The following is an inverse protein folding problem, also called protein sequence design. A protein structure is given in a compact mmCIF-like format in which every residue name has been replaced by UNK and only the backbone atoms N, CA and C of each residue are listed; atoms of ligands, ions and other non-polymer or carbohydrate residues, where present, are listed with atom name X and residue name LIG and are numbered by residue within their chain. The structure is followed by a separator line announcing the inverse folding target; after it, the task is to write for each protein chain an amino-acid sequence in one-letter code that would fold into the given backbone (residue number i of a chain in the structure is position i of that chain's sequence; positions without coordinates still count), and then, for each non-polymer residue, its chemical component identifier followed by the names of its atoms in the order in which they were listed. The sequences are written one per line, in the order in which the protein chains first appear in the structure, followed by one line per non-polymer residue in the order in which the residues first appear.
data_IF_268089008140
#
_entry.id   IF_268089008140
#
_cell.length_a   1.000
_cell.length_b   1.000
_cell.length_c   1.000
_cell.angle_alpha   90.00
_cell.angle_beta   90.00
_cell.angle_gamma   90.00
#
_symmetry.space_group_name_H-M   'P 1'
#
loop_
_entity.id
_entity.type
_entity.pdbx_description
1 polymer ?
#
# COMPACT_ATOMS: atom_id res chain seq x y z
N UNK A 1 -12.82 -12.99 -20.56
CA UNK A 1 -12.61 -12.39 -19.23
C UNK A 1 -12.89 -13.60 -18.48
N UNK A 2 -12.52 -14.16 -17.80
CA UNK A 2 -13.59 -15.31 -16.67
C UNK A 2 -13.05 -13.96 -15.18
N UNK A 3 -14.46 -13.82 -14.58
CA UNK A 3 -13.87 -13.20 -13.04
C UNK A 3 -13.32 -14.10 -12.24
N UNK A 4 -12.20 -15.06 -12.35
CA UNK A 4 -11.51 -15.73 -11.49
C UNK A 4 -10.33 -15.49 -10.73
N UNK A 5 -9.88 -13.91 -11.73
CA UNK A 5 -8.51 -13.30 -10.90
C UNK A 5 -8.45 -12.02 -10.59
N UNK A 6 -9.45 -11.76 -9.92
CA UNK A 6 -9.22 -10.95 -8.48
C UNK A 6 -8.55 -11.09 -7.12
N UNK A 7 -7.55 -10.91 -6.58
CA UNK A 7 -6.44 -11.04 -6.31
C UNK A 7 -6.72 -10.92 -4.73
N UNK A 8 -7.88 -10.56 -4.84
CA UNK A 8 -8.65 -10.67 -3.28
C UNK A 8 -9.26 -11.49 -2.75
N UNK A 9 -9.74 -12.85 -3.94
CA UNK A 9 -10.49 -14.21 -3.26
C UNK A 9 -10.03 -14.91 -2.26
N UNK A 10 -8.71 -14.69 -1.54
CA UNK A 10 -8.52 -15.41 -0.32
C UNK A 10 -7.90 -14.02 0.37
N UNK A 11 -8.46 -14.10 1.34
CA UNK A 11 -7.60 -13.20 2.80
C UNK A 11 -6.37 -13.62 3.12
N UNK A 12 -5.68 -13.37 2.89
CA UNK A 12 -4.24 -14.27 3.27
C UNK A 12 -3.64 -13.47 4.84
N UNK A 13 -4.52 -12.51 5.39
CA UNK A 13 -3.26 -12.09 6.58
C UNK A 13 -4.31 -12.75 7.93
N UNK A 14 -3.73 -13.44 8.78
CA UNK A 14 -4.18 -13.71 9.97
C UNK A 14 -5.36 -13.04 10.75
N UNK A 15 -6.38 -13.64 11.93
CA UNK A 15 -6.86 -12.51 12.26
C UNK A 15 -6.61 -11.23 13.41
N UNK A 16 -5.51 -11.95 13.97
CA UNK A 16 -4.57 -11.23 14.77
C UNK A 16 -3.96 -9.99 13.92
N UNK A 17 -3.27 -10.20 12.65
CA UNK A 17 -2.91 -9.36 12.37
C UNK A 17 -3.86 -8.82 11.35
N UNK A 18 -4.64 -8.35 11.05
CA UNK A 18 -6.29 -7.76 10.84
C UNK A 18 -6.11 -6.96 11.59
N UNK A 19 -6.92 -7.21 13.07
CA UNK A 19 -7.27 -6.91 13.93
C UNK A 19 -6.15 -6.10 14.56
N UNK A 20 -4.66 -6.15 14.51
CA UNK A 20 -3.68 -4.99 15.08
C UNK A 20 -3.68 -3.98 14.13
N UNK A 21 -3.64 -4.23 12.40
CA UNK A 21 -3.66 -3.03 11.78
C UNK A 21 -4.59 -2.02 11.45
N UNK A 22 -5.99 -2.76 11.92
CA UNK A 22 -7.39 -2.01 12.50
C UNK A 22 -6.91 -1.03 13.90
N UNK A 23 -6.19 -1.15 14.48
CA UNK A 23 -5.25 0.14 15.86
C UNK A 23 -4.39 0.70 15.26
N UNK A 24 -3.54 0.14 14.04
CA UNK A 24 -2.36 0.80 13.78
C UNK A 24 -2.46 1.42 12.50
N UNK A 25 -3.54 0.94 11.79
CA UNK A 25 -3.93 1.94 10.27
C UNK A 25 -3.56 3.43 10.35
N UNK A 26 -3.45 3.71 9.33
CA UNK A 26 -3.04 5.32 9.06
C UNK A 26 -4.52 6.01 9.01
N UNK A 27 -4.83 7.09 9.88
CA UNK A 27 -5.97 8.21 9.96
C UNK A 27 -5.77 9.12 9.34
N UNK A 28 -7.47 9.75 9.03
CA UNK A 28 -7.49 11.04 8.14
C UNK A 28 -6.81 11.83 9.23
N UNK A 29 -6.00 13.22 8.74
CA UNK A 29 -5.57 13.68 9.27
C UNK A 29 -4.28 13.89 10.08
N UNK A 30 -3.65 12.36 10.20
CA UNK A 30 -2.28 11.92 10.57
C UNK A 30 -1.33 12.28 9.05
N UNK A 31 0.37 12.20 9.77
CA UNK A 31 0.83 12.41 9.29
C UNK A 31 1.33 10.94 8.16
N UNK A 32 1.23 11.27 7.10
CA UNK A 32 1.29 9.85 6.07
C UNK A 32 2.67 9.34 6.66
N UNK A 33 2.51 8.07 6.66
CA UNK A 33 3.66 7.13 6.81
C UNK A 33 4.70 6.95 5.41
N UNK A 34 6.00 7.19 6.06
CA UNK A 34 6.84 6.89 4.98
C UNK A 34 7.87 5.81 5.13
N UNK A 35 7.76 4.96 4.15
CA UNK A 35 8.76 3.44 4.35
C UNK A 35 9.13 3.25 2.83
N UNK A 36 10.23 2.74 3.00
CA UNK A 36 10.80 2.69 1.10
C UNK A 36 9.99 1.50 0.20
N UNK A 37 10.24 1.85 -0.90
CA UNK A 37 9.56 1.37 -2.44
C UNK A 37 10.21 1.36 -2.94
N UNK A 38 10.42 -0.13 -3.89
CA UNK A 38 11.29 0.15 -5.10
C UNK A 38 10.06 0.71 -6.18
N UNK A 39 11.30 1.07 -7.28
CA UNK A 39 10.53 2.37 -8.65
C UNK A 39 10.76 0.80 -9.50
N UNK A 40 9.70 0.55 -9.67
CA UNK A 40 9.79 -0.70 -10.99
C UNK A 40 10.10 -0.27 -12.27
N UNK A 41 10.13 1.43 -12.60
CA UNK A 41 10.56 1.38 -13.69
C UNK A 41 12.13 1.47 -13.84
N UNK A 42 12.68 1.95 -12.61
CA UNK A 42 14.19 2.43 -12.76
C UNK A 42 14.67 0.82 -11.99
N UNK A 43 14.21 0.31 -10.79
CA UNK A 43 14.38 -0.63 -10.10
C UNK A 43 15.40 -0.35 -8.78
N UNK A 44 15.33 1.02 -8.53
CA UNK A 44 15.86 1.68 -7.25
C UNK A 44 14.98 1.64 -6.11
N UNK A 45 16.03 1.85 -5.00
CA UNK A 45 14.65 2.22 -3.91
C UNK A 45 14.33 3.49 -3.85
N UNK A 46 12.92 4.01 -3.50
CA UNK A 46 13.02 5.72 -3.21
C UNK A 46 11.95 5.28 -1.52
N UNK A 47 12.20 6.79 -1.28
CA UNK A 47 11.09 6.83 0.27
C UNK A 47 9.95 7.46 -0.50
N UNK A 48 8.63 6.81 0.21
CA UNK A 48 7.09 6.66 0.11
C UNK A 48 6.94 8.33 0.03
N UNK A 49 7.61 8.95 0.86
CA UNK A 49 7.26 10.21 1.11
C UNK A 49 7.97 11.53 -0.40
N UNK A 50 8.69 11.20 -0.86
CA UNK A 50 9.34 11.56 -2.00
C UNK A 50 8.39 12.04 -2.97
N UNK A 51 7.09 11.01 -2.79
CA UNK A 51 6.33 11.07 -3.64
C UNK A 51 5.03 12.05 -3.87
N UNK A 52 5.14 12.37 -2.46
CA UNK A 52 4.08 13.91 -2.11
C UNK A 52 4.72 14.98 -1.52
N UNK A 53 6.73 14.88 -1.99
CA UNK A 53 6.66 15.94 -0.92
C UNK A 53 7.47 17.27 -2.39
N UNK A 54 6.49 16.99 -3.55
CA UNK A 54 6.19 18.29 -4.24
C UNK A 54 5.05 18.27 -4.74
N UNK A 55 4.02 17.87 -4.05
CA UNK A 55 2.40 18.05 -4.54
C UNK A 55 1.31 16.94 -3.91
N UNK A 56 -0.14 17.12 -4.20
CA UNK A 56 -1.43 16.08 -3.69
C UNK A 56 -0.59 14.71 -4.26
N UNK A 57 -0.34 13.14 -3.74
CA UNK A 57 -0.34 12.44 -4.17
C UNK A 57 -1.88 11.39 -4.36
N UNK A 58 -2.20 10.86 -5.23
CA UNK A 58 -3.25 9.66 -4.72
C UNK A 58 -2.25 8.42 -4.86
N UNK A 59 -2.51 7.45 -3.97
CA UNK A 59 -1.86 5.82 -3.69
C UNK A 59 -2.99 5.21 -3.74
N UNK A 60 -2.35 4.31 -4.51
CA UNK A 60 -3.20 3.26 -4.61
C UNK A 60 -2.42 1.87 -4.21
N UNK A 61 -3.15 0.40 -3.46
CA UNK A 61 -2.54 -0.35 -2.95
C UNK A 61 -3.52 -1.40 -4.13
N UNK A 62 -2.86 -2.45 -4.83
CA UNK A 62 -3.05 -3.32 -5.57
C UNK A 62 -2.08 -4.42 -5.82
N UNK A 63 -2.32 -5.40 -5.98
CA UNK A 63 -1.08 -6.77 -6.46
C UNK A 63 -0.94 -6.48 -7.97
N UNK A 64 0.11 -6.27 -8.45
CA UNK A 64 0.21 -7.18 -9.67
C UNK A 64 0.58 -8.26 -9.66
N UNK A 65 -0.14 -8.95 -10.66
CA UNK A 65 0.09 -10.45 -11.25
C UNK A 65 0.56 -10.68 -12.25
#
# INVERSE_FOLDING_TARGET
MSHSEYNYSEFVVSKEEFADFAVHAPKVTMRAPSFPLEDLATGETVQMSELWASGVAVVEFGSFT
#
